data_IF_562045714714
#
_entry.id   IF_562045714714
#
_cell.length_a   1.000
_cell.length_b   1.000
_cell.length_c   1.000
_cell.angle_alpha   90.00
_cell.angle_beta   90.00
_cell.angle_gamma   90.00
#
_symmetry.space_group_name_H-M   'P 1'
#
loop_
_entity.id
_entity.type
_entity.pdbx_description
1 polymer ?
#
# COMPACT_ATOMS: atom_id res chain seq x y z
N UNK A 1 9.42 9.50 2.71
CA UNK A 1 7.88 9.17 1.96
C UNK A 1 7.62 7.99 2.13
N UNK A 2 6.37 7.76 2.50
CA UNK A 2 5.53 6.34 2.51
C UNK A 2 4.40 7.18 1.71
N UNK A 3 3.80 6.27 0.40
CA UNK A 3 2.51 6.52 -0.73
C UNK A 3 2.11 4.64 -0.19
N UNK A 4 0.68 5.13 -0.28
CA UNK A 4 -0.56 4.46 -0.80
C UNK A 4 -1.02 4.08 -1.94
N UNK A 5 -1.13 2.78 -2.30
CA UNK A 5 -1.42 3.09 -3.79
C UNK A 5 -3.42 2.55 -3.91
N UNK A 6 -2.90 1.09 -3.48
CA UNK A 6 -4.16 0.30 -3.42
C UNK A 6 -4.58 0.41 -1.83
N UNK A 7 -6.02 -0.13 -1.12
CA UNK A 7 -6.44 -0.42 -0.20
C UNK A 7 -7.49 -1.57 -0.49
N UNK A 8 -7.61 -2.65 -0.31
CA UNK A 8 -8.64 -3.89 -0.55
C UNK A 8 -9.10 -4.18 0.74
N UNK A 9 -10.88 -3.99 0.26
CA UNK A 9 -11.18 -4.60 1.67
C UNK A 9 -11.98 -5.83 1.36
N UNK A 10 -11.91 -6.84 2.37
CA UNK A 10 -12.72 -8.50 2.15
C UNK A 10 -13.94 -7.80 2.20
N UNK A 11 -14.65 -8.86 1.81
CA UNK A 11 -16.53 -9.12 1.15
C UNK A 11 -17.09 -9.24 3.06
N UNK A 12 -16.40 -9.28 3.78
CA UNK A 12 -17.02 -9.59 5.01
C UNK A 12 -16.77 -8.26 5.42
N UNK A 13 -16.07 -7.34 5.61
CA UNK A 13 -15.92 -6.47 5.98
C UNK A 13 -15.17 -6.32 6.91
N UNK A 14 -14.13 -7.81 7.65
CA UNK A 14 -13.77 -7.77 8.95
C UNK A 14 -12.09 -7.54 8.42
N UNK A 15 -11.54 -7.87 7.47
CA UNK A 15 -10.00 -7.84 7.10
C UNK A 15 -9.93 -6.64 6.17
N UNK A 16 -8.69 -5.63 6.44
CA UNK A 16 -8.53 -4.82 5.33
C UNK A 16 -6.66 -4.77 4.98
N UNK A 17 -6.34 -5.14 3.42
CA UNK A 17 -4.83 -5.27 2.76
C UNK A 17 -4.93 -3.65 2.33
N UNK A 18 -3.88 -3.11 3.29
CA UNK A 18 -3.12 -1.44 2.46
C UNK A 18 -1.65 -1.54 1.40
N UNK A 19 -1.93 -1.22 0.57
CA UNK A 19 -0.77 -1.65 -0.21
C UNK A 19 0.10 -0.47 -0.40
N UNK A 20 1.47 -0.74 0.49
CA UNK A 20 2.28 0.54 0.70
C UNK A 20 3.46 0.54 -0.30
N UNK A 21 4.14 1.54 -0.98
CA UNK A 21 5.28 1.94 -1.29
C UNK A 21 6.42 2.83 -0.54
N UNK A 22 7.87 2.65 -0.11
CA UNK A 22 8.69 4.06 0.34
C UNK A 22 9.37 3.98 -0.71
N UNK A 23 10.46 4.57 -1.02
CA UNK A 23 12.02 5.21 -1.47
C UNK A 23 13.03 4.84 -0.22
N UNK A 24 13.03 3.59 -0.54
CA UNK A 24 14.33 3.12 0.61
C UNK A 24 14.80 1.81 0.15
N UNK A 25 15.83 1.32 0.71
CA UNK A 25 16.36 0.25 0.61
C UNK A 25 15.67 -0.96 1.33
N UNK A 26 16.25 -2.31 0.80
CA UNK A 26 15.28 -3.73 1.36
C UNK A 26 15.37 -3.48 3.10
N UNK A 27 16.48 -3.43 3.60
CA UNK A 27 16.67 -2.91 4.74
C UNK A 27 15.41 -2.30 5.38
N UNK A 28 15.09 -0.89 5.17
CA UNK A 28 14.48 0.14 6.01
C UNK A 28 12.98 -0.69 5.38
N UNK A 29 12.59 -1.38 4.36
CA UNK A 29 11.30 -1.82 3.54
C UNK A 29 10.93 -2.56 4.57
N UNK A 30 11.25 -3.42 5.29
CA UNK A 30 11.06 -4.15 6.67
C UNK A 30 10.88 -3.40 7.95
N UNK A 31 11.56 -2.46 8.39
CA UNK A 31 11.35 -1.64 9.27
C UNK A 31 10.10 -0.76 9.39
N UNK A 32 10.27 -0.52 8.15
CA UNK A 32 8.92 0.37 7.71
C UNK A 32 7.92 -0.30 7.56
N UNK A 33 7.49 -1.56 7.37
CA UNK A 33 6.14 -2.88 7.17
C UNK A 33 5.93 -3.05 8.36
N UNK A 34 7.54 -3.13 9.36
CA UNK A 34 6.86 -3.45 10.94
C UNK A 34 6.42 -2.65 11.74
N UNK A 35 6.96 -1.50 11.77
CA UNK A 35 6.78 -0.01 12.08
C UNK A 35 4.95 0.35 11.97
N UNK A 36 4.74 0.03 10.50
CA UNK A 36 3.25 0.18 10.00
C UNK A 36 2.17 -1.36 10.42
N UNK A 37 2.95 -2.26 10.76
CA UNK A 37 1.70 -3.21 11.22
C UNK A 37 1.93 -2.92 12.85
N UNK A 38 3.11 -3.19 13.45
CA UNK A 38 3.15 -2.07 15.10
C UNK A 38 1.64 -1.01 15.13
N UNK A 39 1.74 0.19 14.23
CA UNK A 39 0.90 1.11 14.65
C UNK A 39 -0.65 1.02 13.89
N UNK A 40 -1.01 -0.02 13.32
CA UNK A 40 -1.97 -0.52 12.88
C UNK A 40 -3.60 -0.27 13.46
N UNK A 41 -2.98 -0.29 15.00
CA UNK A 41 -4.17 -0.35 15.80
C UNK A 41 -5.08 1.05 15.65
N UNK A 42 -3.83 2.25 15.75
CA UNK A 42 -3.77 3.43 15.89
C UNK A 42 -4.82 3.66 15.27
N UNK A 43 -4.43 3.68 13.70
CA UNK A 43 -4.70 3.16 12.31
C UNK A 43 -6.56 3.23 12.78
N UNK A 44 -6.62 1.88 12.97
CA UNK A 44 -8.00 1.41 13.10
C UNK A 44 -8.70 2.25 14.18
N UNK A 45 -8.22 2.45 15.06
CA UNK A 45 -9.12 3.77 16.09
C UNK A 45 -9.16 4.66 15.25
N UNK A 46 -8.39 5.60 14.47
CA UNK A 46 -8.58 6.84 14.45
C UNK A 46 -9.36 6.18 12.49
N UNK A 47 -9.87 5.09 11.94
CA UNK A 47 -10.48 5.08 11.26
C UNK A 47 -12.05 4.72 11.24
N UNK A 48 -12.03 4.29 12.49
CA UNK A 48 -13.66 3.86 13.72
C UNK A 48 -13.79 5.39 13.79
N UNK A 49 -12.74 6.59 14.54
CA UNK A 49 -13.73 7.57 14.72
C UNK A 49 -14.27 8.47 13.74
N UNK A 50 -13.49 8.51 12.14
CA UNK A 50 -13.38 9.34 11.45
C UNK A 50 -14.89 8.87 10.18
N UNK A 51 -14.92 7.57 10.21
CA UNK A 51 -15.63 7.26 9.25
C UNK A 51 -16.84 6.49 9.88
N UNK A 52 -16.99 6.41 11.35
CA UNK A 52 -18.01 5.72 12.73
C UNK A 52 -18.48 4.25 12.21
N UNK A 53 -17.50 3.86 11.19
CA UNK A 53 -17.83 2.30 11.62
C UNK A 53 -18.12 1.08 12.41
N UNK A 54 -19.38 0.77 12.00
CA UNK A 54 -20.13 -0.26 13.40
C UNK A 54 -18.98 -1.33 13.60
N UNK A 55 -18.16 -1.67 12.49
CA UNK A 55 -17.29 -2.88 12.34
C UNK A 55 -16.13 -2.12 12.12
N UNK A 56 -15.08 -1.82 12.98
CA UNK A 56 -13.44 -1.77 11.85
C UNK A 56 -12.82 -2.76 11.78
N UNK A 57 -12.46 -2.53 10.04
CA UNK A 57 -11.48 -4.00 9.65
C UNK A 57 -10.04 -3.83 9.82
N UNK A 58 -9.78 -5.20 10.67
CA UNK A 58 -8.13 -5.37 10.82
C UNK A 58 -7.26 -4.92 9.90
N UNK A 59 -6.72 -3.93 9.76
CA UNK A 59 -5.26 -3.68 9.18
C UNK A 59 -4.21 -4.34 8.86
N UNK A 60 -3.71 -4.65 7.83
CA UNK A 60 -2.94 -4.79 7.61
C UNK A 60 -2.29 -4.19 6.64
N UNK A 61 -0.50 -4.03 6.99
CA UNK A 61 -0.05 -3.41 5.51
C UNK A 61 1.07 -3.77 5.34
N UNK A 62 0.54 -4.16 3.63
CA UNK A 62 1.87 -4.73 2.82
C UNK A 62 2.40 -4.36 1.71
N UNK A 63 3.57 -4.44 1.08
CA UNK A 63 4.54 -4.01 0.34
C UNK A 63 3.43 -4.20 -1.22
N UNK A 64 3.71 -2.77 -1.86
CA UNK A 64 3.14 -3.26 -3.29
C UNK A 64 3.99 -3.19 -4.24
N UNK A 65 4.41 -5.07 -4.68
CA UNK A 65 5.36 -5.14 -5.50
C UNK A 65 4.78 -5.19 -6.72
N UNK A 66 3.33 -5.37 -7.51
CA UNK A 66 2.68 -4.94 -8.90
C UNK A 66 2.69 -3.89 -9.14
N UNK A 67 2.67 -2.85 -7.85
CA UNK A 67 2.83 -1.31 -8.12
C UNK A 67 4.13 -1.04 -8.59
N UNK A 68 5.50 -1.51 -8.41
CA UNK A 68 6.65 -1.32 -8.66
C UNK A 68 6.95 -1.85 -9.64
N UNK A 69 6.35 -3.15 -10.13
CA UNK A 69 6.64 -3.62 -11.55
C UNK A 69 6.17 -3.06 -12.75
N UNK A 70 4.98 -2.30 -12.74
CA UNK A 70 4.20 -1.91 -13.69
C UNK A 70 4.27 -0.47 -14.07
N UNK A 71 5.04 0.33 -13.09
CA UNK A 71 5.56 1.20 -12.77
C UNK A 71 6.90 1.18 -13.95
N UNK A 72 8.10 -0.02 -13.22
CA UNK A 72 8.84 -0.19 -14.42
C UNK A 72 8.84 -0.55 -15.90
N UNK A 73 7.51 -1.07 -16.07
CA UNK A 73 6.77 -1.38 -17.42
C UNK A 73 6.37 -0.16 -18.30
N UNK A 74 5.62 0.47 -17.17
CA UNK A 74 5.22 1.90 -17.89
C UNK A 74 6.18 2.69 -18.64
N UNK A 75 7.56 2.73 -17.52
CA UNK A 75 8.66 3.64 -17.63
C UNK A 75 9.90 3.31 -18.67
N UNK A 76 9.73 2.02 -18.95
CA UNK A 76 10.59 0.85 -20.52
C UNK A 76 9.58 1.37 -21.74
N UNK A 77 7.86 1.60 -21.22
CA UNK A 77 7.46 1.81 -22.58
C UNK A 77 7.72 3.52 -23.44
N UNK A 78 7.72 4.07 -22.37
CA UNK A 78 7.91 5.92 -22.37
C UNK A 78 9.44 6.17 -22.76
N UNK A 79 10.25 5.08 -22.82
CA UNK A 79 11.32 5.26 -23.48
C UNK A 79 12.21 4.62 -24.26
N UNK A 80 11.30 3.72 -24.57
CA UNK A 80 11.40 3.05 -26.52
C UNK A 80 10.72 4.28 -27.32
N UNK A 81 11.91 4.92 -27.90
CA UNK A 81 11.59 5.85 -29.17
C UNK A 81 9.90 5.06 -29.91
N UNK A 82 9.04 5.52 -30.27
CA UNK A 82 8.26 5.53 -31.11
C UNK A 82 8.75 5.79 -32.44
N UNK A 83 9.19 4.71 -32.95
CA UNK A 83 9.86 4.82 -34.10
C UNK A 83 8.56 4.56 -34.74
N UNK A 84 8.42 5.54 -35.29
CA UNK A 84 6.82 5.57 -36.70
C UNK A 84 7.77 5.37 -37.89
N UNK A 85 7.44 4.39 -38.18
CA UNK A 85 8.13 4.06 -39.76
C UNK A 85 6.36 3.05 -40.02
#
# INVERSE_FOLDING_TARGET
>A
MVSVHRAEISDDGKNMKVFVTAICTDKKKLKVLSGLNSAAGLFQTTLSGKLGLRITPRMQFLWDEEYIQSLDESLRLTRKPTSAD
#
